data_IF_752926026207
#
_entry.id   IF_752926026207
#
_cell.length_a   1.000
_cell.length_b   1.000
_cell.length_c   1.000
_cell.angle_alpha   90.00
_cell.angle_beta   90.00
_cell.angle_gamma   90.00
#
_symmetry.space_group_name_H-M   'P 1'
#
loop_
_entity.id
_entity.type
_entity.pdbx_description
1 polymer ?
#
# COMPACT_ATOMS: atom_id res chain seq x y z
N UNK A 1 21.29 8.47 41.32
CA UNK A 1 20.17 9.38 40.38
C UNK A 1 19.14 8.37 39.72
N UNK A 2 18.26 9.70 40.29
CA UNK A 2 17.20 9.38 39.27
C UNK A 2 16.84 9.67 37.79
N UNK A 3 16.38 8.97 36.95
CA UNK A 3 16.06 9.13 36.29
C UNK A 3 15.36 10.83 36.11
N UNK A 4 15.21 11.78 35.16
CA UNK A 4 14.70 13.08 35.14
C UNK A 4 13.63 13.09 34.63
N UNK A 5 12.49 13.59 35.79
CA UNK A 5 11.16 14.27 35.22
C UNK A 5 10.72 14.88 33.82
N UNK A 6 11.67 14.79 33.01
CA UNK A 6 12.18 15.52 31.18
C UNK A 6 10.76 14.31 30.30
N UNK A 7 10.71 13.14 31.19
CA UNK A 7 9.79 12.17 29.82
C UNK A 7 8.03 12.13 29.27
N UNK A 8 7.78 12.91 30.85
CA UNK A 8 6.22 12.47 30.87
C UNK A 8 5.60 14.19 30.19
N UNK A 9 6.25 14.97 29.80
CA UNK A 9 5.46 16.13 28.94
C UNK A 9 5.26 16.08 27.70
N UNK A 10 5.64 15.36 26.90
CA UNK A 10 5.56 15.31 25.10
C UNK A 10 4.51 14.48 24.71
N UNK A 11 3.50 14.24 25.62
CA UNK A 11 1.87 12.85 25.46
C UNK A 11 0.75 13.82 25.77
N UNK A 12 0.73 15.12 26.17
CA UNK A 12 -0.16 15.80 26.55
C UNK A 12 -0.75 16.95 25.92
N UNK A 13 -0.69 16.90 24.65
CA UNK A 13 -1.55 17.43 23.08
C UNK A 13 -1.74 16.33 22.42
N UNK A 14 -2.96 15.56 22.98
CA UNK A 14 -4.24 14.78 22.83
C UNK A 14 -4.94 15.74 21.78
N UNK A 15 -4.74 15.61 20.63
CA UNK A 15 -5.80 16.24 19.73
C UNK A 15 -7.06 15.57 19.51
N UNK A 16 -7.44 15.23 19.91
CA UNK A 16 -8.68 15.13 20.61
C UNK A 16 -9.44 15.46 18.84
N UNK A 17 -9.70 15.13 17.64
CA UNK A 17 -10.58 14.96 17.08
C UNK A 17 -11.88 15.87 17.67
N UNK A 18 -11.80 17.19 17.48
CA UNK A 18 -13.40 17.55 17.80
C UNK A 18 -14.55 17.05 17.38
N UNK A 19 -15.01 15.64 18.17
CA UNK A 19 -16.29 15.08 17.94
C UNK A 19 -17.09 16.21 17.00
N UNK A 20 -17.85 17.17 17.49
CA UNK A 20 -18.35 18.28 17.08
C UNK A 20 -17.87 18.66 15.62
N UNK A 21 -17.19 17.65 14.64
CA UNK A 21 -16.80 18.11 13.58
C UNK A 21 -17.95 17.29 13.07
N UNK A 22 -18.79 17.45 12.02
CA UNK A 22 -19.46 16.91 10.88
C UNK A 22 -18.63 16.21 9.80
N UNK A 23 -18.40 14.70 10.52
CA UNK A 23 -17.68 13.29 9.71
C UNK A 23 -17.45 13.88 8.43
N UNK A 24 -18.81 14.14 7.69
CA UNK A 24 -18.42 14.26 5.85
C UNK A 24 -17.90 15.61 5.40
N UNK A 25 -17.14 16.00 6.24
CA UNK A 25 -16.37 16.64 6.21
C UNK A 25 -14.60 16.44 5.32
N UNK A 26 -14.89 14.87 5.77
CA UNK A 26 -13.41 14.54 5.98
C UNK A 26 -13.10 13.29 4.75
N UNK A 27 -12.24 13.09 4.41
CA UNK A 27 -11.90 12.43 3.22
C UNK A 27 -11.49 10.90 4.39
N UNK A 28 -11.73 9.64 4.52
CA UNK A 28 -11.07 8.44 5.17
C UNK A 28 -10.72 7.82 3.94
N UNK A 29 -9.28 7.75 4.52
CA UNK A 29 -8.43 6.74 3.39
C UNK A 29 -8.37 5.28 3.87
N UNK A 30 -8.43 4.07 3.74
CA UNK A 30 -7.88 2.88 4.56
C UNK A 30 -6.86 1.67 3.39
N UNK A 31 -5.66 1.86 4.46
CA UNK A 31 -4.85 0.49 3.61
C UNK A 31 -6.22 -0.55 3.41
N UNK A 32 -5.68 -1.74 2.97
CA UNK A 32 -6.20 -3.06 2.89
C UNK A 32 -5.67 -4.60 3.65
N UNK A 33 -4.51 -4.37 3.42
CA UNK A 33 -3.87 -5.47 3.92
C UNK A 33 -3.39 -5.28 4.94
N UNK A 34 -3.83 -6.09 6.25
CA UNK A 34 -3.79 -6.09 7.53
C UNK A 34 -4.68 -4.59 7.98
N UNK A 35 -5.33 -4.01 7.65
CA UNK A 35 -6.18 -3.05 7.68
C UNK A 35 -7.73 -3.01 7.61
N UNK A 36 -8.48 -2.95 6.60
CA UNK A 36 -9.42 -3.56 6.25
C UNK A 36 -10.04 -4.47 6.15
N UNK A 37 -9.15 -5.19 5.29
CA UNK A 37 -9.33 -6.83 4.79
C UNK A 37 -9.16 -7.81 6.46
N UNK A 38 -9.48 -9.15 6.32
CA UNK A 38 -9.63 -10.12 7.37
C UNK A 38 -7.89 -10.38 7.35
N UNK A 39 -8.44 -11.95 7.62
CA UNK A 39 -6.93 -12.42 7.87
C UNK A 39 -7.02 -13.33 6.81
N UNK A 40 -8.19 -13.59 6.14
CA UNK A 40 -8.21 -14.11 4.84
C UNK A 40 -8.06 -13.44 3.65
N UNK A 41 -7.88 -11.95 3.82
CA UNK A 41 -7.59 -11.35 2.84
C UNK A 41 -8.98 -10.65 2.34
N UNK A 42 -9.49 -11.02 2.75
CA UNK A 42 -11.68 -10.68 2.32
C UNK A 42 -12.45 -9.54 3.52
N UNK A 43 -13.08 -8.97 2.11
CA UNK A 43 -13.56 -8.70 3.16
C UNK A 43 -14.66 -8.71 4.27
N UNK A 44 -14.53 -8.54 5.09
CA UNK A 44 -15.74 -9.28 6.35
C UNK A 44 -16.95 -9.39 6.03
N UNK A 45 -17.84 -10.43 6.47
CA UNK A 45 -19.09 -10.71 6.24
C UNK A 45 -19.97 -9.25 6.59
N UNK A 46 -20.74 -8.84 5.43
CA UNK A 46 -21.80 -7.65 5.30
C UNK A 46 -20.85 -6.09 5.71
N UNK A 47 -19.51 -6.43 5.65
CA UNK A 47 -18.71 -4.86 5.35
C UNK A 47 -19.06 -4.17 4.01
N UNK A 48 -19.66 -4.79 3.02
CA UNK A 48 -19.64 -3.77 1.85
C UNK A 48 -20.90 -3.25 2.45
N UNK A 49 -22.08 -4.26 2.69
CA UNK A 49 -23.42 -3.35 3.30
C UNK A 49 -23.12 -2.37 3.85
N UNK A 50 -22.01 -2.42 5.21
CA UNK A 50 -22.11 -1.40 6.11
C UNK A 50 -21.35 -0.05 5.83
N UNK A 51 -20.53 -0.33 5.13
CA UNK A 51 -19.38 1.11 4.32
C UNK A 51 -20.30 1.58 3.08
N UNK A 52 -21.18 0.50 2.58
CA UNK A 52 -22.14 1.31 1.63
C UNK A 52 -22.50 2.04 2.24
N UNK A 53 -23.90 1.67 3.45
CA UNK A 53 -24.37 2.58 3.78
C UNK A 53 -24.12 3.97 4.46
N UNK A 54 -23.03 3.71 4.79
CA UNK A 54 -21.95 5.12 5.95
C UNK A 54 -21.59 5.77 3.84
N UNK A 55 -21.11 5.55 3.24
CA UNK A 55 -21.20 6.36 1.62
C UNK A 55 -22.49 7.04 1.63
N UNK A 56 -23.25 6.34 1.40
CA UNK A 56 -25.08 7.07 1.26
C UNK A 56 -25.19 7.59 2.55
N UNK A 57 -25.09 7.52 3.62
CA UNK A 57 -25.14 9.00 4.75
C UNK A 57 -24.25 9.93 4.33
N UNK A 58 -23.25 9.92 3.07
CA UNK A 58 -22.58 11.08 3.21
C UNK A 58 -20.52 10.42 3.73
N UNK A 59 -20.28 9.51 4.21
CA UNK A 59 -18.85 9.03 4.27
C UNK A 59 -18.13 9.32 3.40
N UNK A 60 -17.21 10.30 3.22
CA UNK A 60 -16.16 10.36 1.95
C UNK A 60 -15.01 9.20 2.20
N UNK A 61 -15.27 7.76 1.58
CA UNK A 61 -14.49 7.12 2.00
C UNK A 61 -13.72 6.46 0.69
N UNK A 62 -12.07 5.89 0.79
CA UNK A 62 -11.31 5.83 -0.32
C UNK A 62 -10.63 4.86 0.02
N UNK A 63 -9.75 4.11 -0.65
CA UNK A 63 -8.44 3.53 -0.64
C UNK A 63 -7.46 3.60 -0.71
N UNK A 64 -5.84 3.17 -0.28
CA UNK A 64 -4.84 3.31 -0.43
C UNK A 64 -4.04 2.20 -0.61
N UNK A 65 -3.41 1.39 -1.09
CA UNK A 65 -3.04 -0.11 -1.16
C UNK A 65 -1.52 -0.62 -1.96
N UNK A 66 -0.99 -1.47 -1.38
CA UNK A 66 0.26 -2.10 -2.25
C UNK A 66 -0.41 -2.80 -3.09
N UNK A 67 -1.66 -2.93 -3.41
CA UNK A 67 -2.36 -3.83 -4.39
C UNK A 67 -2.23 -3.58 -6.08
N UNK A 68 -2.16 -3.96 -7.12
CA UNK A 68 -2.53 -3.31 -7.90
C UNK A 68 -3.60 -3.25 -8.25
N UNK A 69 -4.50 -3.23 -9.72
CA UNK A 69 -6.42 -2.58 -10.32
C UNK A 69 -6.41 -4.17 -9.96
N UNK A 70 -5.99 -5.21 -10.68
CA UNK A 70 -6.73 -6.65 -10.67
C UNK A 70 -6.51 -7.40 -9.50
N UNK A 71 -5.55 -7.35 -8.70
CA UNK A 71 -5.90 -7.40 -7.45
C UNK A 71 -6.68 -7.33 -6.50
N UNK A 72 -7.04 -5.68 -6.15
CA UNK A 72 -8.12 -4.65 -5.55
C UNK A 72 -9.12 -4.74 -5.75
N UNK A 73 -9.59 -4.98 -7.38
CA UNK A 73 -10.73 -4.44 -8.06
C UNK A 73 -12.02 -5.62 -7.89
N UNK A 74 -11.49 -6.59 -7.51
CA UNK A 74 -12.49 -7.94 -7.26
C UNK A 74 -12.65 -7.59 -5.63
N UNK A 75 -11.95 -7.22 -4.83
CA UNK A 75 -12.57 -6.79 -3.08
C UNK A 75 -13.32 -6.01 -3.18
N UNK A 76 -13.19 -4.92 -3.92
CA UNK A 76 -13.47 -3.64 -3.57
C UNK A 76 -14.77 -3.20 -5.03
N UNK A 77 -14.91 -3.93 -5.95
CA UNK A 77 -16.09 -3.89 -6.70
C UNK A 77 -17.84 -3.44 -6.70
N UNK A 78 -17.81 -4.05 -5.45
CA UNK A 78 -19.02 -4.03 -4.78
C UNK A 78 -19.55 -2.76 -3.28
N UNK A 79 -18.47 -1.97 -3.35
CA UNK A 79 -17.97 -0.79 -2.61
C UNK A 79 -18.63 0.08 -3.82
N UNK A 80 -19.82 1.67 -2.90
CA UNK A 80 -20.03 2.68 -3.72
C UNK A 80 -18.90 3.92 -3.21
N UNK A 81 -17.33 3.41 -3.61
CA UNK A 81 -16.40 4.21 -3.22
C UNK A 81 -16.56 5.54 -4.41
N UNK A 82 -17.01 6.68 -4.45
CA UNK A 82 -17.09 7.49 -5.36
C UNK A 82 -15.33 8.60 -5.50
N UNK A 83 -14.30 8.33 -4.73
CA UNK A 83 -13.32 9.04 -4.53
C UNK A 83 -12.61 7.90 -5.70
N UNK A 84 -11.47 8.50 -5.71
CA UNK A 84 -10.51 7.34 -6.61
C UNK A 84 -9.28 7.29 -5.41
N UNK A 85 -8.86 5.76 -6.01
CA UNK A 85 -8.25 4.83 -5.27
C UNK A 85 -6.72 5.19 -5.78
N UNK A 86 -5.68 5.06 -4.78
CA UNK A 86 -4.49 4.85 -4.28
C UNK A 86 -3.83 3.81 -4.71
N UNK A 87 -3.20 3.08 -5.83
CA UNK A 87 -2.86 1.87 -5.54
C UNK A 87 -1.34 1.66 -6.23
N UNK A 88 -0.92 0.21 -5.74
CA UNK A 88 0.46 -0.03 -6.20
C UNK A 88 1.30 0.65 -5.74
N UNK A 89 1.34 1.09 -4.37
CA UNK A 89 1.88 1.90 -3.32
C UNK A 89 2.17 3.28 -3.62
N UNK A 90 1.11 4.08 -4.29
CA UNK A 90 1.16 5.48 -4.63
C UNK A 90 1.65 5.69 -5.89
N UNK A 91 1.87 4.32 -7.28
CA UNK A 91 2.47 4.95 -8.75
C UNK A 91 0.99 5.45 -9.09
N UNK A 92 -0.44 4.69 -9.13
CA UNK A 92 -1.77 4.56 -9.61
C UNK A 92 -2.49 5.88 -8.83
N UNK A 93 -2.97 6.61 -9.08
CA UNK A 93 -4.11 7.80 -8.97
C UNK A 93 -5.31 6.74 -9.85
N UNK A 94 -6.31 6.06 -9.12
CA UNK A 94 -6.98 5.08 -10.43
C UNK A 94 -8.86 5.65 -9.75
N UNK A 95 -9.79 5.46 -11.04
CA UNK A 95 -11.05 5.78 -11.08
C UNK A 95 -11.41 4.22 -10.25
N UNK A 96 -11.76 3.98 -9.72
CA UNK A 96 -12.01 2.69 -9.07
C UNK A 96 -13.24 1.73 -9.85
N UNK A 97 -14.30 2.30 -10.62
CA UNK A 97 -15.10 1.70 -11.39
C UNK A 97 -14.93 1.55 -12.81
N UNK A 98 -13.85 2.78 -13.60
CA UNK A 98 -13.43 2.39 -14.78
C UNK A 98 -12.25 1.91 -14.64
N UNK A 99 -11.56 1.75 -14.21
CA UNK A 99 -9.57 1.22 -13.97
C UNK A 99 -8.96 2.39 -14.44
N UNK A 100 -9.78 3.99 -14.81
CA UNK A 100 -8.94 4.65 -15.82
C UNK A 100 -7.87 5.24 -14.55
N UNK A 101 -7.01 6.01 -14.86
CA UNK A 101 -5.80 6.19 -14.43
C UNK A 101 -5.70 7.68 -14.46
N UNK A 102 -5.97 8.22 -13.55
CA UNK A 102 -6.10 10.04 -13.29
C UNK A 102 -4.68 10.36 -13.20
N UNK A 103 -3.66 9.78 -12.06
CA UNK A 103 -2.45 10.49 -12.36
C UNK A 103 -1.29 9.47 -11.80
N UNK A 104 -0.06 9.62 -12.43
CA UNK A 104 1.01 8.51 -12.29
C UNK A 104 2.21 8.80 -11.31
N UNK A 105 2.72 8.26 -10.39
CA UNK A 105 4.33 8.61 -10.02
C UNK A 105 5.28 8.68 -11.45
N UNK A 106 6.37 9.14 -11.16
CA UNK A 106 7.50 8.82 -11.96
C UNK A 106 7.42 7.07 -11.81
N UNK A 107 8.32 6.77 -12.99
CA UNK A 107 8.51 5.14 -13.19
C UNK A 107 10.02 5.62 -12.79
N UNK A 108 10.65 3.63 -12.55
CA UNK A 108 11.56 3.40 -12.47
C UNK A 108 12.54 3.38 -14.05
N UNK A 109 13.62 4.16 -13.96
CA UNK A 109 14.29 4.50 -14.96
C UNK A 109 14.86 2.94 -15.56
N UNK A 110 15.34 2.41 -16.83
CA UNK A 110 15.57 1.69 -17.54
C UNK A 110 16.81 1.47 -17.02
N UNK A 111 17.65 2.48 -16.38
CA UNK A 111 19.38 2.03 -16.19
C UNK A 111 18.98 1.37 -15.39
N UNK A 112 18.27 2.17 -14.09
CA UNK A 112 17.94 1.39 -12.86
C UNK A 112 17.73 0.15 -12.74
N UNK A 113 16.50 -0.54 -13.37
CA UNK A 113 15.72 -1.43 -13.88
C UNK A 113 17.09 -2.78 -14.10
N UNK A 114 18.09 -2.20 -14.86
CA UNK A 114 19.20 -3.27 -15.63
C UNK A 114 19.80 -3.49 -14.40
N UNK A 115 20.38 -2.14 -13.32
CA UNK A 115 21.23 -2.74 -12.83
C UNK A 115 20.64 -3.30 -11.61
N UNK A 116 19.38 -3.45 -11.25
CA UNK A 116 18.72 -3.92 -10.38
C UNK A 116 18.44 -5.66 -10.68
N UNK A 117 18.11 -5.95 -11.92
CA UNK A 117 18.48 -7.33 -12.61
C UNK A 117 20.07 -7.79 -12.65
N UNK A 118 20.77 -7.08 -13.05
CA UNK A 118 22.00 -7.47 -12.67
C UNK A 118 22.40 -8.08 -11.35
N UNK A 119 21.82 -7.14 -10.55
CA UNK A 119 22.47 -7.61 -9.09
C UNK A 119 21.56 -8.82 -8.50
N UNK A 120 20.08 -9.12 -9.09
CA UNK A 120 19.57 -9.88 -8.40
C UNK A 120 19.87 -11.36 -8.95
N UNK A 121 20.20 -11.28 -10.11
CA UNK A 121 21.07 -12.41 -10.56
C UNK A 121 22.35 -12.79 -10.22
N UNK A 122 23.46 -12.28 -9.44
CA UNK A 122 24.39 -12.90 -8.82
C UNK A 122 24.11 -13.31 -7.51
N UNK A 123 22.48 -12.98 -7.20
CA UNK A 123 22.07 -13.22 -5.96
C UNK A 123 21.16 -15.28 -6.16
N UNK A 124 20.90 -15.23 -7.16
CA UNK A 124 19.97 -16.35 -8.37
C UNK A 124 19.05 -15.86 -7.46
N UNK A 125 18.27 -14.44 -7.42
CA UNK A 125 16.69 -14.41 -7.09
C UNK A 125 16.20 -14.39 -8.68
N UNK A 126 15.02 -14.52 -8.90
CA UNK A 126 14.53 -14.21 -9.91
C UNK A 126 13.17 -12.72 -9.96
N UNK A 127 13.23 -11.74 -10.72
CA UNK A 127 12.18 -10.69 -10.05
C UNK A 127 11.13 -11.03 -11.16
N UNK A 128 10.38 -10.14 -10.50
CA UNK A 128 9.03 -9.91 -11.48
C UNK A 128 9.17 -8.42 -11.58
N UNK A 129 8.50 -8.06 -12.76
CA UNK A 129 8.80 -6.34 -13.37
C UNK A 129 7.65 -5.96 -13.80
N UNK A 130 7.02 -5.56 -13.48
CA UNK A 130 5.36 -4.44 -13.39
C UNK A 130 5.66 -3.43 -14.57
N UNK A 131 5.15 -3.65 -15.86
CA UNK A 131 5.50 -2.52 -16.63
C UNK A 131 4.05 -1.27 -17.11
N UNK A 132 4.24 -0.69 -17.33
CA UNK A 132 3.06 0.30 -17.97
C UNK A 132 3.37 0.82 -19.41
N UNK A 133 2.62 0.23 -20.56
CA UNK A 133 2.41 1.21 -21.29
C UNK A 133 0.69 0.91 -21.93
N UNK A 134 0.44 0.70 -23.26
CA UNK A 134 -0.38 0.40 -24.19
C UNK A 134 -1.39 -0.63 -23.11
N UNK A 135 -0.27 -1.70 -23.05
CA UNK A 135 -1.07 -2.68 -21.54
C UNK A 135 0.24 -2.48 -20.60
N UNK A 136 -0.37 -3.30 -19.57
CA UNK A 136 0.67 -3.63 -18.26
C UNK A 136 0.58 -5.17 -18.25
N UNK A 137 1.96 -5.07 -18.35
CA UNK A 137 2.58 -6.76 -18.13
C UNK A 137 3.27 -7.11 -16.58
N UNK A 138 3.09 -8.06 -16.40
CA UNK A 138 4.79 -8.61 -15.40
C UNK A 138 5.06 -9.48 -16.12
N UNK A 139 6.60 -9.19 -16.41
CA UNK A 139 7.34 -9.77 -16.52
C UNK A 139 8.10 -11.02 -15.73
N UNK A 140 8.73 -12.25 -15.92
CA UNK A 140 8.99 -12.78 -15.24
C UNK A 140 10.05 -14.01 -16.06
N UNK A 141 10.80 -14.27 -15.57
CA UNK A 141 11.44 -15.55 -16.01
C UNK A 141 11.67 -16.73 -15.82
N UNK A 142 12.10 -17.68 -14.63
CA UNK A 142 12.17 -18.56 -13.69
C UNK A 142 11.26 -18.47 -12.39
N UNK A 143 10.89 -19.52 -11.83
CA UNK A 143 10.25 -19.70 -10.45
C UNK A 143 10.77 -20.39 -10.22
N UNK A 144 11.80 -20.36 -8.96
CA UNK A 144 13.11 -20.58 -8.08
C UNK A 144 12.57 -21.20 -6.72
N UNK A 145 11.37 -20.95 -6.10
CA UNK A 145 11.22 -21.60 -4.56
C UNK A 145 9.36 -21.21 -4.70
N UNK A 146 8.76 -22.04 -3.54
CA UNK A 146 7.47 -22.13 -3.56
C UNK A 146 6.68 -20.64 -3.53
N UNK A 147 7.25 -19.77 -2.62
CA UNK A 147 6.54 -18.28 -2.96
C UNK A 147 6.62 -17.37 -3.95
N UNK A 148 7.51 -17.86 -4.41
CA UNK A 148 7.03 -17.51 -6.10
C UNK A 148 6.19 -18.34 -6.90
N UNK A 149 6.42 -19.23 -6.98
CA UNK A 149 5.28 -20.31 -7.56
C UNK A 149 3.50 -19.93 -7.17
N UNK A 150 3.83 -19.82 -5.78
CA UNK A 150 1.86 -19.22 -5.79
C UNK A 150 2.07 -18.08 -6.12
N UNK A 151 2.85 -17.29 -6.47
CA UNK A 151 2.32 -15.75 -6.92
C UNK A 151 2.09 -15.97 -8.47
N UNK A 152 3.23 -16.74 -8.93
CA UNK A 152 2.64 -16.78 -10.37
C UNK A 152 1.16 -17.34 -10.68
N UNK A 153 1.28 -18.89 -9.71
CA UNK A 153 -0.34 -19.51 -9.50
C UNK A 153 -1.65 -18.57 -9.81
N UNK A 154 -1.40 -17.20 -9.06
CA UNK A 154 -2.73 -16.32 -8.63
C UNK A 154 -2.21 -15.79 -10.10
N UNK A 155 -1.60 -15.47 -10.55
CA UNK A 155 -1.47 -14.20 -11.83
C UNK A 155 -1.50 -15.02 -12.94
N UNK A 156 -1.31 -16.36 -13.27
CA UNK A 156 -1.24 -17.10 -14.19
C UNK A 156 -2.71 -16.89 -15.04
N UNK A 157 -3.62 -16.97 -14.40
CA UNK A 157 -4.75 -16.47 -15.20
C UNK A 157 -5.24 -15.41 -16.03
N UNK A 158 -3.94 -14.27 -15.74
CA UNK A 158 -3.78 -12.51 -15.96
C UNK A 158 -2.98 -12.97 -17.56
N UNK A 159 -4.07 -12.48 -18.61
CA UNK A 159 -3.21 -12.01 -19.77
C UNK A 159 -1.78 -11.51 -19.33
N UNK A 160 -1.57 -10.58 -18.82
CA UNK A 160 -0.38 -9.96 -18.68
C UNK A 160 0.87 -10.68 -17.50
N UNK A 161 0.98 -11.63 -17.17
CA UNK A 161 1.61 -11.84 -16.69
C UNK A 161 2.42 -12.99 -18.05
N UNK A 162 3.54 -12.53 -18.42
CA UNK A 162 4.17 -12.58 -19.52
C UNK A 162 5.72 -13.76 -18.79
N UNK A 163 6.04 -14.88 -19.19
CA UNK A 163 7.25 -15.65 -19.32
C UNK A 163 8.14 -14.96 -20.01
N UNK A 164 9.26 -14.86 -19.79
CA UNK A 164 10.20 -14.31 -21.03
C UNK A 164 11.27 -14.91 -20.85
N UNK A 165 12.30 -15.43 -21.97
CA UNK A 165 13.48 -15.80 -21.73
C UNK A 165 14.78 -14.99 -21.40
N UNK A 166 14.71 -13.39 -21.68
CA UNK A 166 15.14 -11.94 -21.42
C UNK A 166 14.33 -11.02 -21.01
N UNK A 167 14.80 -10.11 -19.75
CA UNK A 167 14.21 -8.85 -19.77
C UNK A 167 14.69 -8.31 -20.76
N UNK A 168 13.94 -7.99 -21.58
CA UNK A 168 13.85 -7.22 -23.34
C UNK A 168 12.50 -6.07 -23.18
N UNK A 169 13.14 -4.61 -22.72
CA UNK A 169 12.34 -3.39 -22.48
C UNK A 169 12.28 -2.58 -23.58
N UNK A 170 11.20 -2.09 -23.88
CA UNK A 170 11.73 -1.17 -25.39
C UNK A 170 11.82 0.37 -25.10
N UNK A 171 12.13 1.30 -25.71
CA UNK A 171 12.72 2.12 -25.22
C UNK A 171 11.16 3.39 -24.29
N UNK A 172 10.14 3.17 -24.73
CA UNK A 172 8.71 3.14 -24.81
C UNK A 172 8.05 2.98 -23.12
N UNK A 173 8.49 2.14 -22.91
CA UNK A 173 7.71 0.66 -22.10
C UNK A 173 8.39 1.44 -20.72
N UNK A 174 7.30 1.78 -19.60
CA UNK A 174 8.15 2.17 -18.23
C UNK A 174 7.53 1.79 -17.24
N UNK A 175 8.94 1.50 -16.71
CA UNK A 175 8.59 0.42 -15.23
C UNK A 175 8.17 0.92 -13.69
N UNK A 176 6.93 0.03 -13.75
CA UNK A 176 6.26 0.98 -12.34
C UNK A 176 6.55 -0.06 -11.04
N UNK A 177 6.90 -0.72 -11.16
CA UNK A 177 7.68 -1.78 -9.90
C UNK A 177 8.22 -3.16 -10.23
N UNK A 178 8.87 -3.43 -9.22
CA UNK A 178 9.69 -4.41 -9.27
C UNK A 178 9.64 -5.38 -7.58
N UNK A 179 9.49 -6.82 -7.88
CA UNK A 179 9.07 -7.76 -6.99
C UNK A 179 9.90 -9.13 -7.02
N UNK A 180 10.47 -8.85 -5.38
CA UNK A 180 11.18 -10.34 -5.11
C UNK A 180 10.35 -10.93 -4.62
N UNK A 181 10.52 -12.29 -4.13
CA UNK A 181 9.68 -13.62 -3.51
C UNK A 181 11.00 -14.39 -3.00
N UNK A 182 11.42 -14.52 -1.88
CA UNK A 182 12.01 -15.48 -1.36
C UNK A 182 12.27 -15.68 0.39
N UNK A 183 12.84 -16.27 0.94
CA UNK A 183 13.09 -16.20 2.46
C UNK A 183 14.09 -15.24 2.59
N UNK A 184 13.49 -14.72 3.98
CA UNK A 184 14.89 -13.87 4.41
C UNK A 184 16.00 -14.04 4.68
N UNK A 185 16.70 -15.20 4.23
CA UNK A 185 18.21 -15.37 4.43
C UNK A 185 18.86 -15.25 2.71
N UNK A 186 17.80 -15.27 1.60
CA UNK A 186 17.86 -14.74 0.60
C UNK A 186 18.04 -13.10 -0.02
N UNK A 187 16.51 -13.03 0.80
CA UNK A 187 16.28 -11.32 0.42
C UNK A 187 17.10 -10.23 1.40
N UNK A 188 17.12 -10.52 2.27
CA UNK A 188 18.40 -9.93 3.77
C UNK A 188 19.58 -9.33 2.53
N UNK A 189 20.51 -10.07 2.07
CA UNK A 189 21.23 -9.31 1.60
C UNK A 189 21.33 -8.68 0.16
N UNK A 190 20.24 -9.00 -0.35
CA UNK A 190 19.49 -8.39 -1.83
C UNK A 190 18.92 -7.07 -1.21
N UNK A 191 18.43 -6.60 -0.43
CA UNK A 191 17.43 -5.74 0.35
C UNK A 191 18.92 -4.46 0.90
N UNK A 192 19.49 -5.68 1.39
CA UNK A 192 20.67 -4.36 2.13
C UNK A 192 21.32 -3.80 0.91
N UNK A 193 21.52 -4.33 -0.24
CA UNK A 193 22.54 -4.27 -1.85
C UNK A 193 21.83 -2.85 -2.38
N UNK A 194 20.49 -3.44 -2.43
CA UNK A 194 19.52 -2.54 -2.98
C UNK A 194 19.05 -0.84 -2.69
N UNK A 195 19.12 -1.33 -1.05
CA UNK A 195 18.90 -0.17 0.05
C UNK A 195 20.32 0.57 -0.29
N UNK A 196 21.41 0.16 -0.11
CA UNK A 196 22.80 1.14 0.23
C UNK A 196 22.95 1.99 -1.45
N UNK A 197 22.29 1.26 -2.53
CA UNK A 197 22.92 1.62 -3.84
C UNK A 197 21.77 2.68 -4.29
N UNK A 198 20.41 2.19 -3.84
CA UNK A 198 19.33 3.23 -4.55
C UNK A 198 18.12 4.21 -3.81
N UNK A 199 18.19 4.31 -2.16
CA UNK A 199 17.54 4.34 -1.25
C UNK A 199 17.36 5.96 -1.70
N UNK A 200 17.84 6.85 -2.72
CA UNK A 200 17.39 8.08 -2.70
C UNK A 200 16.79 8.08 -4.48
N UNK A 201 16.22 6.65 -5.11
CA UNK A 201 15.91 7.01 -6.11
C UNK A 201 15.15 6.10 -6.00
N UNK A 202 14.83 5.12 -5.01
CA UNK A 202 13.69 3.86 -4.93
C UNK A 202 13.44 4.04 -3.32
N UNK A 203 11.70 3.88 -3.40
CA UNK A 203 10.80 3.09 -1.95
C UNK A 203 11.38 1.21 -2.07
N UNK A 204 12.07 0.62 -1.11
CA UNK A 204 12.15 -0.57 -1.16
C UNK A 204 11.37 -0.68 0.05
N UNK A 205 10.63 -1.63 -0.38
CA UNK A 205 9.72 -2.42 1.07
C UNK A 205 9.97 -3.85 1.14
N UNK A 206 10.42 -4.07 2.39
CA UNK A 206 11.07 -5.32 2.62
C UNK A 206 10.03 -6.19 3.53
N UNK A 207 9.32 -6.89 3.40
CA UNK A 207 8.23 -7.37 4.32
C UNK A 207 8.02 -8.82 4.37
N UNK A 208 7.41 -9.73 5.08
CA UNK A 208 7.03 -10.86 5.64
C UNK A 208 6.03 -11.14 4.62
N UNK A 209 5.60 -12.09 4.46
CA UNK A 209 4.50 -12.06 3.58
C UNK A 209 3.15 -13.16 4.72
N UNK A 210 2.08 -12.26 4.58
CA UNK A 210 1.32 -12.26 6.13
C UNK A 210 0.55 -13.65 5.41
N UNK A 211 0.03 -14.19 4.32
CA UNK A 211 -0.45 -15.69 3.70
C UNK A 211 0.41 -16.68 3.73
N UNK A 212 2.03 -16.10 3.72
CA UNK A 212 3.26 -17.64 3.76
C UNK A 212 3.97 -17.01 4.56
N UNK A 213 4.53 -17.06 5.75
CA UNK A 213 5.46 -16.40 6.66
C UNK A 213 6.79 -16.94 6.38
N UNK A 214 6.53 -17.48 5.24
CA UNK A 214 7.97 -18.44 5.54
C UNK A 214 8.91 -17.77 4.21
N UNK A 215 8.26 -17.29 3.33
CA UNK A 215 8.63 -16.08 2.35
C UNK A 215 8.46 -14.30 2.70
N UNK A 216 9.22 -14.25 1.91
CA UNK A 216 9.25 -11.93 2.26
C UNK A 216 9.19 -11.90 1.12
N UNK A 217 8.69 -10.40 0.78
CA UNK A 217 8.53 -9.76 -0.44
C UNK A 217 9.25 -8.75 -0.20
N UNK A 218 9.84 -8.35 -1.43
CA UNK A 218 10.87 -7.41 -1.49
C UNK A 218 10.20 -6.65 -2.81
N UNK A 219 9.56 -5.40 -2.62
CA UNK A 219 9.35 -4.56 -3.18
C UNK A 219 9.74 -3.09 -3.69
N UNK A 220 10.08 -2.64 -5.15
CA UNK A 220 10.51 -1.48 -5.47
C UNK A 220 9.81 -0.63 -6.19
N UNK A 221 9.87 0.48 -6.10
CA UNK A 221 8.96 1.84 -6.96
C UNK A 221 9.73 2.82 -6.57
N UNK A 222 9.70 3.85 -8.12
CA UNK A 222 10.36 5.40 -7.99
C UNK A 222 10.31 5.51 -6.71
N UNK A 223 11.43 6.36 -6.23
CA UNK A 223 11.04 7.02 -4.50
C UNK A 223 9.65 8.18 -4.62
N UNK A 224 9.38 8.50 -5.60
CA UNK A 224 8.32 9.80 -6.15
C UNK A 224 6.99 8.74 -5.46
N UNK A 225 6.84 7.07 -6.17
CA UNK A 225 5.41 6.13 -5.40
C UNK A 225 5.25 6.20 -3.95
N UNK A 226 4.49 7.04 -3.47
CA UNK A 226 4.17 6.30 -2.11
C UNK A 226 2.61 6.63 -1.92
N UNK A 227 2.14 5.96 -0.84
CA UNK A 227 0.78 6.56 -0.60
C UNK A 227 0.45 7.62 -0.16
N UNK A 228 2.06 8.02 0.51
CA UNK A 228 1.50 9.54 1.24
C UNK A 228 1.67 10.43 -0.37
N UNK A 229 2.57 10.29 -0.62
CA UNK A 229 2.46 11.34 -1.75
C UNK A 229 1.65 11.43 -3.01
N UNK A 230 1.01 10.26 -3.07
CA UNK A 230 -0.22 10.42 -3.71
C UNK A 230 -1.48 10.66 -3.30
N UNK A 231 -1.73 10.56 -2.00
CA UNK A 231 -2.70 11.38 -1.16
C UNK A 231 -2.83 12.43 -1.02
N UNK A 232 -1.76 13.67 -0.96
CA UNK A 232 -1.21 14.70 -1.59
C UNK A 232 -1.93 15.24 -2.59
N UNK A 233 -1.57 14.37 -4.02
CA UNK A 233 -2.34 14.60 -5.28
C UNK A 233 -3.60 14.17 -5.21
N UNK A 234 -3.95 13.16 -4.46
CA UNK A 234 -5.45 13.02 -4.54
C UNK A 234 -6.37 14.58 -3.58
N UNK A 235 -5.64 14.76 -2.19
CA UNK A 235 -6.24 15.36 -2.18
C UNK A 235 -6.44 16.86 -2.55
N UNK A 236 -5.50 17.27 -3.58
CA UNK A 236 -5.58 18.19 -4.12
C UNK A 236 -6.41 17.87 -5.28
N UNK A 237 -6.64 17.39 -6.10
CA UNK A 237 -7.78 16.88 -7.09
C UNK A 237 -8.74 17.21 -6.97
N UNK A 238 -9.66 16.27 -5.34
CA UNK A 238 -10.75 16.42 -4.58
C UNK A 238 -10.90 17.87 -3.79
N UNK A 239 -9.97 18.86 -4.17
CA UNK A 239 -10.28 20.23 -2.97
C UNK A 239 -10.47 19.90 -1.61
N UNK A 240 -9.63 18.91 -1.58
CA UNK A 240 -9.96 18.07 0.10
C UNK A 240 -8.12 19.04 0.42
N UNK A 241 -8.37 19.60 1.68
CA UNK A 241 -7.10 20.14 2.47
C UNK A 241 -6.85 18.82 3.48
N UNK A 242 -5.39 18.44 3.57
CA UNK A 242 -4.76 17.14 3.78
C UNK A 242 -4.95 17.49 5.64
N UNK A 243 -5.29 18.33 6.13
CA UNK A 243 -5.95 18.63 7.51
C UNK A 243 -7.22 17.92 7.96
N UNK A 244 -7.97 17.68 6.76
CA UNK A 244 -9.56 16.78 6.55
C UNK A 244 -9.41 15.33 6.35
N UNK A 245 -8.49 15.15 6.29
CA UNK A 245 -8.01 13.45 5.77
C UNK A 245 -7.61 12.94 7.17
N UNK A 246 -8.35 11.72 7.32
CA UNK A 246 -8.18 10.56 8.53
C UNK A 246 -7.65 9.35 7.69
N UNK A 247 -6.71 8.95 8.35
CA UNK A 247 -6.02 7.66 7.23
C UNK A 247 -5.67 6.33 8.45
N UNK A 248 -6.13 4.76 7.91
CA UNK A 248 -5.94 3.87 8.52
C UNK A 248 -4.46 3.02 8.04
N UNK A 249 -3.98 2.25 8.88
CA UNK A 249 -2.83 1.56 8.46
C UNK A 249 -2.30 0.33 9.34
N UNK A 250 -1.98 -0.44 8.93
CA UNK A 250 -0.57 -0.90 9.63
C UNK A 250 0.55 -1.21 9.66
N UNK A 251 1.40 -1.02 8.33
CA UNK A 251 2.65 -1.76 7.86
C UNK A 251 3.24 0.01 7.38
N UNK A 252 4.87 -0.46 7.59
CA UNK A 252 5.58 0.60 6.99
C UNK A 252 5.50 1.42 5.48
N UNK A 253 4.91 0.71 4.94
CA UNK A 253 4.49 1.48 3.54
C UNK A 253 3.14 2.70 4.06
N UNK A 254 2.69 2.91 5.39
CA UNK A 254 1.64 3.60 5.47
C UNK A 254 2.43 4.71 6.17
N UNK A 255 3.22 4.82 6.94
CA UNK A 255 4.09 5.80 7.67
C UNK A 255 4.08 7.36 6.74
N UNK A 256 4.33 6.96 5.40
CA UNK A 256 4.53 8.31 5.02
C UNK A 256 2.64 9.26 4.56
N UNK A 257 1.96 8.23 4.31
CA UNK A 257 0.28 8.76 4.46
C UNK A 257 0.36 9.02 6.10
N UNK A 258 0.50 8.68 6.90
CA UNK A 258 0.42 8.90 8.68
C UNK A 258 0.95 10.19 8.91
N UNK A 259 2.08 10.71 7.72
CA UNK A 259 3.15 12.00 8.21
C UNK A 259 2.13 12.93 7.41
N UNK A 260 1.70 12.82 6.90
CA UNK A 260 0.59 13.82 5.80
C UNK A 260 -0.63 13.77 5.61
N UNK A 261 -1.48 12.92 6.70
CA UNK A 261 -2.96 13.00 6.80
C UNK A 261 -2.89 14.19 7.81
N UNK A 262 -4.14 14.89 8.09
CA UNK A 262 -4.90 15.47 9.45
C UNK A 262 -4.81 14.77 10.41
N UNK A 263 -4.98 12.98 9.80
CA UNK A 263 -5.19 12.02 11.46
C UNK A 263 -5.31 11.50 11.15
N UNK A 264 -3.92 10.45 11.72
CA UNK A 264 -3.61 8.81 11.71
C UNK A 264 -4.13 8.01 12.57
N UNK A 265 -4.66 6.97 12.19
CA UNK A 265 -5.07 5.61 13.04
C UNK A 265 -4.78 4.11 12.53
N UNK A 266 -3.53 3.82 13.21
CA UNK A 266 -3.12 2.22 13.32
C UNK A 266 -4.31 1.40 13.88
N UNK A 267 -4.07 0.40 13.59
CA UNK A 267 -5.38 -0.84 14.12
C UNK A 267 -4.29 -1.66 14.95
N UNK A 268 -4.85 -2.48 16.27
CA UNK A 268 -4.18 -2.69 16.95
C UNK A 268 -3.31 -4.17 16.23
N UNK A 269 -3.33 -4.71 15.31
CA UNK A 269 -2.23 -5.46 14.40
C UNK A 269 -1.46 -4.97 14.10
N UNK A 270 -0.87 -3.20 14.35
CA UNK A 270 -0.21 -2.85 13.54
C UNK A 270 1.14 -2.91 14.19
N UNK A 271 2.51 -2.87 13.62
CA UNK A 271 3.50 -2.54 13.44
C UNK A 271 3.76 -1.48 14.94
N UNK A 272 4.87 -2.09 15.65
CA UNK A 272 4.98 -1.02 16.62
C UNK A 272 5.57 0.30 16.95
N UNK A 273 5.87 0.22 15.34
CA UNK A 273 6.94 1.72 14.79
C UNK A 273 5.40 2.30 14.21
N UNK A 274 4.94 1.90 13.25
CA UNK A 274 3.39 2.59 13.13
C UNK A 274 2.69 2.89 13.89
N UNK A 275 2.19 2.13 14.81
CA UNK A 275 1.43 2.54 16.45
C UNK A 275 2.30 3.95 16.86
N UNK A 276 3.29 3.84 16.87
CA UNK A 276 4.41 5.12 17.43
C UNK A 276 3.87 6.25 16.26
N UNK A 277 3.69 6.39 15.34
CA UNK A 277 3.53 7.50 14.42
C UNK A 277 1.62 7.93 14.73
N UNK A 278 0.86 7.35 15.16
CA UNK A 278 -0.36 6.84 14.89
C UNK A 278 -1.04 8.03 16.20
N UNK A 279 -1.89 8.82 15.76
CA UNK A 279 -2.76 9.83 16.49
C UNK A 279 -3.76 8.90 17.74
N UNK A 280 -4.45 7.83 17.30
CA UNK A 280 -5.03 7.05 17.81
C UNK A 280 -4.74 5.43 17.37
N UNK A 281 -5.34 4.52 18.36
CA UNK A 281 -5.15 3.19 17.96
C UNK A 281 -6.47 2.62 18.30
N UNK A 282 -7.05 1.83 17.32
CA UNK A 282 -8.49 1.18 17.62
C UNK A 282 -8.15 -0.54 17.73
N UNK A 283 -9.74 -1.19 17.35
CA UNK A 283 -9.70 -2.66 16.97
C UNK A 283 -8.82 -3.38 16.00
N UNK A 284 -8.64 -3.90 15.70
CA UNK A 284 -7.48 -5.25 15.27
C UNK A 284 -8.44 -5.19 13.93
N UNK A 285 -7.80 -5.15 12.39
CA UNK A 285 -8.44 -5.85 11.40
C UNK A 285 -9.33 -6.95 11.74
N UNK A 286 -9.09 -7.79 12.28
CA UNK A 286 -9.93 -9.22 12.53
C UNK A 286 -10.97 -8.80 13.36
N UNK A 287 -11.17 -8.00 14.25
CA UNK A 287 -12.10 -7.34 14.85
C UNK A 287 -12.89 -6.06 14.40
N UNK A 288 -12.74 -6.06 12.82
CA UNK A 288 -13.62 -5.29 12.06
C UNK A 288 -12.91 -3.52 12.74
N UNK A 289 -12.11 -3.07 13.11
CA UNK A 289 -11.82 -1.54 13.64
C UNK A 289 -11.85 -0.42 13.01
N UNK A 290 -11.25 -0.52 11.58
CA UNK A 290 -11.74 0.23 10.78
C UNK A 290 -13.44 0.60 10.69
N UNK A 291 -14.31 -0.28 10.24
CA UNK A 291 -15.43 -0.59 10.12
C UNK A 291 -16.39 0.00 11.43
N UNK A 292 -15.98 -0.52 12.10
CA UNK A 292 -16.79 -0.24 14.13
C UNK A 292 -16.33 1.52 14.37
N UNK A 293 -15.29 2.02 13.91
CA UNK A 293 -14.69 3.11 14.34
C UNK A 293 -15.48 3.74 13.02
N UNK A 294 -15.62 3.71 11.40
CA UNK A 294 -16.60 4.77 10.48
C UNK A 294 -17.89 4.50 11.25
N UNK A 295 -18.75 3.43 11.80
CA UNK A 295 -19.90 4.09 12.01
C UNK A 295 -20.18 4.18 13.38
N UNK A 296 -19.11 4.75 14.14
CA UNK A 296 -19.45 5.20 15.50
C UNK A 296 -19.24 7.03 15.45
N UNK A 297 -18.51 7.18 14.28
CA UNK A 297 -18.64 8.86 13.57
C UNK A 297 -19.94 8.83 13.31
N UNK A 298 -21.25 8.35 12.55
CA UNK A 298 -22.44 8.87 12.46
C UNK A 298 -23.60 8.11 13.77
N UNK A 299 -23.14 7.46 14.88
CA UNK A 299 -24.26 7.59 16.21
C UNK A 299 -24.06 8.97 16.80
#
# INVERSE_FOLDING_TARGET
MQPSEYSYLKYSFIFTMDFATDPRKFLYVSDLDGTLLDRDGQLPENSVQRINKLIDNGLNFTIATARNYDSAYPLLKGLNIKHPVILFNGVYLTELHTGENIFFSDFISLDIIRKMVSIVETHNVEPFIYTYGEEHFVYYKAVNNRGAQLYVDIISSDKRAQKVDEFIFSENEQISGFLLIDRSEVLGPVYAELNSLYADELNIYYARDVSNPEFHWLQSFHQKASKGKMLKQMTRHLDIPLSNTVVFGDYLNDLDMFKVAGYSIAVENALPEVKSFAHRIISSNVDQGVIFYLESLFE
#
